data_IF_945380696136
#
_entry.id   IF_945380696136
#
_cell.length_a   1.000
_cell.length_b   1.000
_cell.length_c   1.000
_cell.angle_alpha   90.00
_cell.angle_beta   90.00
_cell.angle_gamma   90.00
#
_symmetry.space_group_name_H-M   'P 1'
#
loop_
_entity.id
_entity.type
_entity.pdbx_description
1 polymer ?
#
# COMPACT_ATOMS: atom_id res chain seq x y z
N UNK A 1 -20.02 14.84 3.83
CA UNK A 1 -19.77 14.61 5.42
C UNK A 1 -18.69 14.20 5.50
N UNK A 2 -17.88 14.68 6.42
CA UNK A 2 -16.45 14.15 7.10
C UNK A 2 -17.39 13.84 8.34
N UNK A 3 -16.90 12.46 8.01
CA UNK A 3 -17.23 11.57 10.07
C UNK A 3 -15.82 11.71 11.10
N UNK A 4 -16.25 13.20 11.57
CA UNK A 4 -15.01 13.17 12.50
C UNK A 4 -14.82 11.58 13.65
N UNK A 5 -13.36 11.42 13.22
CA UNK A 5 -13.18 9.78 13.87
C UNK A 5 -12.54 10.30 15.29
N UNK A 6 -13.41 9.39 16.39
CA UNK A 6 -12.75 9.77 17.79
C UNK A 6 -10.81 9.67 17.42
N UNK A 7 -10.40 10.87 18.39
CA UNK A 7 -8.78 10.20 18.63
C UNK A 7 -8.51 9.23 19.86
N UNK A 8 -7.88 8.65 19.12
CA UNK A 8 -6.96 7.65 19.22
C UNK A 8 -7.18 5.93 19.05
N UNK A 9 -8.59 6.16 18.03
CA UNK A 9 -9.12 4.65 17.50
C UNK A 9 -7.56 4.14 16.16
N UNK A 10 -7.35 2.83 16.06
CA UNK A 10 -6.59 2.21 14.97
C UNK A 10 -7.31 2.53 13.89
N UNK A 11 -6.57 3.23 12.63
CA UNK A 11 -7.42 3.33 11.39
C UNK A 11 -7.95 2.07 11.03
N UNK A 12 -8.82 2.32 10.11
CA UNK A 12 -8.96 0.67 9.72
C UNK A 12 -7.74 0.78 8.25
N UNK A 13 -7.37 -0.79 8.44
CA UNK A 13 -6.67 -1.05 7.30
C UNK A 13 -6.83 -0.62 5.50
N UNK A 14 -8.15 -1.22 5.19
CA UNK A 14 -8.89 -1.48 4.61
C UNK A 14 -9.26 0.09 3.63
N UNK A 15 -9.35 1.18 4.76
CA UNK A 15 -9.71 2.50 4.23
C UNK A 15 -8.55 3.31 4.47
N UNK A 16 -7.71 2.97 5.04
CA UNK A 16 -5.87 2.84 4.66
C UNK A 16 -5.51 2.72 3.48
N UNK A 17 -5.30 1.15 2.76
CA UNK A 17 -5.07 0.79 1.64
C UNK A 17 -5.71 1.41 0.62
N UNK A 18 -7.41 2.22 1.18
CA UNK A 18 -7.93 2.50 -0.35
C UNK A 18 -7.61 3.97 -0.54
N UNK A 19 -6.95 4.72 0.51
CA UNK A 19 -6.46 6.15 0.36
C UNK A 19 -5.21 6.24 0.23
N UNK A 20 -4.59 5.25 0.15
CA UNK A 20 -3.29 4.98 -0.31
C UNK A 20 -2.81 4.60 -1.95
N UNK A 21 -4.11 3.78 -2.23
CA UNK A 21 -4.28 3.69 -3.76
C UNK A 21 -4.83 5.07 -4.26
N UNK A 22 -5.33 5.68 -3.85
CA UNK A 22 -6.24 7.16 -4.36
C UNK A 22 -4.73 7.89 -4.71
N UNK A 23 -4.20 7.92 -3.75
CA UNK A 23 -2.32 8.80 -3.80
C UNK A 23 -1.60 8.50 -4.92
N UNK A 24 -1.99 7.30 -5.19
CA UNK A 24 -0.82 6.63 -6.05
C UNK A 24 -1.57 6.50 -7.77
N UNK A 25 -2.63 6.85 -7.45
CA UNK A 25 -3.35 6.89 -8.98
C UNK A 25 -2.95 8.13 -8.86
N UNK A 26 -2.96 9.19 -8.25
CA UNK A 26 -2.91 11.02 -8.71
C UNK A 26 -0.86 10.95 -8.70
N UNK A 27 -0.29 10.58 -8.07
CA UNK A 27 0.97 10.50 -8.46
C UNK A 27 1.01 9.96 -10.30
N UNK A 28 0.53 8.52 -10.21
CA UNK A 28 0.90 8.19 -11.39
C UNK A 28 -0.27 9.16 -12.83
N UNK A 29 -1.10 9.76 -12.48
CA UNK A 29 -1.05 11.22 -13.54
C UNK A 29 -0.19 12.31 -13.58
N UNK A 30 -0.01 12.68 -12.40
CA UNK A 30 1.53 13.90 -12.27
C UNK A 30 2.61 12.98 -13.21
N UNK A 31 2.86 11.90 -12.99
CA UNK A 31 4.00 11.36 -13.88
C UNK A 31 3.80 12.01 -15.03
N UNK A 32 2.97 11.47 -15.75
CA UNK A 32 2.34 11.58 -17.13
C UNK A 32 1.92 12.58 -17.88
N UNK A 33 2.36 13.87 -16.97
CA UNK A 33 2.19 15.03 -17.31
C UNK A 33 3.78 15.81 -17.65
N UNK A 34 4.45 15.28 -16.75
CA UNK A 34 5.96 15.33 -16.89
C UNK A 34 6.56 14.66 -17.82
N UNK A 35 6.14 13.98 -19.02
CA UNK A 35 6.84 13.26 -20.32
C UNK A 35 8.00 13.04 -19.92
N UNK A 36 8.08 12.24 -18.41
CA UNK A 36 9.67 11.15 -18.20
C UNK A 36 9.12 9.92 -18.85
N UNK A 37 9.78 9.23 -19.76
CA UNK A 37 9.16 7.91 -19.97
C UNK A 37 9.91 6.84 -19.47
N UNK A 38 10.73 7.20 -18.36
CA UNK A 38 11.34 6.21 -17.06
C UNK A 38 10.09 6.61 -16.34
N UNK A 39 10.02 7.80 -15.71
CA UNK A 39 8.90 8.14 -14.93
C UNK A 39 7.59 7.44 -15.11
N UNK A 40 7.29 7.17 -16.45
CA UNK A 40 5.41 6.58 -16.62
C UNK A 40 5.46 5.42 -16.59
N UNK A 41 7.10 4.44 -16.63
CA UNK A 41 7.00 3.45 -16.77
C UNK A 41 7.43 2.32 -15.36
N UNK A 42 8.14 3.50 -14.39
CA UNK A 42 7.83 2.89 -12.88
C UNK A 42 7.26 3.58 -12.03
N UNK A 43 6.44 4.45 -12.36
CA UNK A 43 4.92 5.17 -12.28
C UNK A 43 3.65 4.20 -12.25
N UNK A 44 4.24 3.46 -13.44
CA UNK A 44 2.71 2.15 -13.87
C UNK A 44 3.08 1.17 -13.26
N UNK A 45 4.39 0.83 -12.71
CA UNK A 45 4.77 -0.39 -11.82
C UNK A 45 4.21 -0.42 -10.11
N UNK A 46 4.76 1.30 -10.05
CA UNK A 46 4.01 1.32 -8.90
C UNK A 46 2.63 1.45 -8.81
N UNK A 47 1.90 2.18 -8.96
CA UNK A 47 0.49 2.02 -9.59
C UNK A 47 -0.13 1.00 -9.43
N UNK A 48 0.36 0.28 -10.12
CA UNK A 48 -0.40 -1.66 -9.97
C UNK A 48 -0.04 -2.35 -8.59
N UNK A 49 1.11 -2.29 -8.18
CA UNK A 49 1.16 -2.79 -6.74
C UNK A 49 0.44 -2.15 -5.91
N UNK A 50 0.41 -0.80 -6.22
CA UNK A 50 -0.01 -0.07 -4.61
C UNK A 50 -1.32 -0.24 -4.39
N UNK A 51 -2.30 -0.48 -5.74
CA UNK A 51 -3.91 -0.65 -6.06
C UNK A 51 -4.01 -2.52 -5.34
N UNK A 52 -3.11 -2.97 -5.95
CA UNK A 52 -2.76 -4.69 -5.20
C UNK A 52 -3.07 -4.61 -4.12
N UNK A 53 -2.57 -3.82 -3.13
CA UNK A 53 -2.86 -4.07 -1.66
C UNK A 53 -3.64 -3.90 -1.29
N UNK A 54 -4.76 -2.56 -1.64
CA UNK A 54 -6.19 -3.38 -1.13
C UNK A 54 -6.98 -4.10 -2.02
N UNK A 55 -6.97 -4.52 -2.77
CA UNK A 55 -7.56 -5.49 -3.40
C UNK A 55 -6.97 -6.92 -2.68
N UNK A 56 -5.68 -7.38 -2.45
CA UNK A 56 -6.01 -8.58 -1.71
C UNK A 56 -6.41 -8.05 -0.25
N UNK A 57 -6.32 -7.29 0.42
CA UNK A 57 -6.93 -6.46 2.28
C UNK A 57 -8.60 -7.15 1.46
N UNK A 58 -8.93 -6.50 0.79
CA UNK A 58 -10.55 -6.22 0.89
C UNK A 58 -10.56 -8.26 0.44
N UNK A 59 -9.97 -8.79 -0.92
CA UNK A 59 -10.48 -10.14 -1.27
C UNK A 59 -10.10 -10.90 0.29
N UNK A 60 -9.49 -10.98 1.70
CA UNK A 60 -9.28 -11.16 2.70
C UNK A 60 -10.16 -11.30 3.64
N UNK A 61 -11.15 -9.86 3.82
CA UNK A 61 -12.50 -9.73 4.25
C UNK A 61 -13.66 -11.38 4.15
N UNK A 62 -13.07 -12.27 2.82
CA UNK A 62 -14.02 -12.80 1.85
C UNK A 62 -13.49 -14.36 2.52
N UNK A 63 -12.65 -14.13 2.51
CA UNK A 63 -11.71 -15.47 2.62
C UNK A 63 -12.96 -16.40 3.58
N UNK A 64 -12.35 -18.16 2.92
CA UNK A 64 -13.27 -19.29 3.31
C UNK A 64 -12.76 -19.44 4.44
N UNK A 65 -11.61 -19.47 4.86
CA UNK A 65 -10.39 -19.80 5.85
C UNK A 65 -9.61 -19.09 6.14
N UNK A 66 -9.17 -19.25 7.21
CA UNK A 66 -8.03 -18.40 7.88
C UNK A 66 -6.42 -18.64 7.12
N UNK A 67 -6.02 -20.27 6.96
CA UNK A 67 -5.03 -20.11 6.05
C UNK A 67 -5.13 -18.91 4.78
N UNK A 68 -6.17 -19.37 3.96
CA UNK A 68 -7.12 -18.02 2.93
C UNK A 68 -6.55 -16.66 3.41
N UNK A 69 -6.70 -16.13 4.35
CA UNK A 69 -7.19 -14.69 4.80
C UNK A 69 -5.68 -14.86 4.86
N UNK A 70 -4.58 -15.23 6.12
CA UNK A 70 -3.18 -15.36 5.86
C UNK A 70 -2.40 -14.95 4.43
N UNK A 71 -2.67 -15.77 3.52
CA UNK A 71 -2.42 -16.12 2.19
C UNK A 71 -2.24 -14.56 1.18
N UNK A 72 -3.82 -14.39 1.59
CA UNK A 72 -4.12 -13.20 0.82
C UNK A 72 -3.71 -11.34 1.37
N UNK A 73 -3.02 -10.97 2.89
CA UNK A 73 -2.50 -10.72 3.61
C UNK A 73 -0.49 -10.83 3.24
N UNK A 74 -0.67 -11.95 2.69
CA UNK A 74 1.08 -11.93 2.50
C UNK A 74 0.93 -11.46 1.09
N UNK A 75 0.20 -11.64 0.48
CA UNK A 75 0.45 -11.52 -1.06
C UNK A 75 -0.16 -9.62 -0.69
N UNK A 76 -0.37 -9.12 0.03
CA UNK A 76 -0.63 -7.45 0.15
C UNK A 76 0.37 -7.19 0.71
N UNK A 77 1.41 -7.79 1.40
CA UNK A 77 2.59 -7.99 2.10
C UNK A 77 3.47 -7.17 0.84
N UNK A 78 3.50 -8.59 0.04
CA UNK A 78 4.14 -8.23 -0.96
C UNK A 78 4.38 -6.81 -2.00
N UNK A 79 3.45 -6.68 -2.22
CA UNK A 79 2.38 -5.49 -3.13
C UNK A 79 3.33 -4.43 -2.06
N UNK A 80 3.12 -4.10 -1.38
CA UNK A 80 3.87 -2.83 0.05
C UNK A 80 4.97 -2.72 -0.08
N UNK A 81 6.09 -4.01 -0.29
CA UNK A 81 7.35 -3.67 -0.59
C UNK A 81 7.68 -3.70 -1.76
N UNK A 82 6.83 -4.19 -2.72
CA UNK A 82 7.19 -3.77 -4.28
C UNK A 82 7.01 -2.14 -4.34
N UNK A 83 5.72 -1.67 -3.84
CA UNK A 83 5.40 -0.16 -4.01
C UNK A 83 6.68 0.57 -3.25
N UNK A 84 7.05 0.35 -2.24
CA UNK A 84 8.29 1.02 -1.48
C UNK A 84 9.09 0.71 -2.32
N UNK A 85 9.91 -0.07 -2.96
CA UNK A 85 10.96 -0.36 -3.76
C UNK A 85 10.90 0.88 -5.15
N UNK A 86 9.92 1.00 -5.60
CA UNK A 86 9.06 1.87 -6.88
C UNK A 86 9.25 3.54 -6.83
N UNK A 87 9.00 3.59 -5.25
CA UNK A 87 8.82 4.88 -4.32
C UNK A 87 10.58 5.26 -4.17
N UNK A 88 10.97 4.30 -4.09
CA UNK A 88 12.66 4.40 -3.59
C UNK A 88 13.20 4.74 -5.20
N UNK A 89 13.15 3.98 -6.20
CA UNK A 89 13.65 4.74 -7.34
C UNK A 89 13.15 5.45 -8.12
N UNK A 90 12.03 6.07 -7.72
CA UNK A 90 11.80 7.42 -8.23
C UNK A 90 12.15 8.48 -7.45
N UNK A 91 12.15 8.30 -6.36
CA UNK A 91 13.24 9.10 -5.63
C UNK A 91 14.88 9.48 -5.76
N UNK A 92 15.27 8.18 -6.04
CA UNK A 92 16.56 8.26 -6.06
C UNK A 92 16.82 8.33 -7.75
N UNK A 93 16.41 8.20 -8.72
CA UNK A 93 16.14 8.84 -10.08
C UNK A 93 16.11 10.33 -10.03
N UNK A 94 15.63 11.02 -9.09
CA UNK A 94 15.24 12.43 -8.82
C UNK A 94 14.53 12.71 -9.83
N UNK A 95 13.41 12.00 -10.24
CA UNK A 95 12.06 11.97 -11.13
C UNK A 95 11.26 12.41 -10.48
N UNK A 96 10.94 12.79 -9.05
CA UNK A 96 10.18 12.72 -8.45
C UNK A 96 10.39 13.87 -7.11
N UNK A 97 10.73 15.14 -6.65
CA UNK A 97 11.25 15.20 -5.73
C UNK A 97 10.97 14.67 -4.21
N UNK A 98 12.09 14.71 -3.82
CA UNK A 98 12.28 13.38 -2.29
C UNK A 98 11.00 14.02 -1.54
N UNK A 99 10.80 15.10 -1.09
CA UNK A 99 9.81 15.79 -0.04
C UNK A 99 8.38 15.66 -0.62
N UNK A 100 8.08 15.47 -1.74
CA UNK A 100 6.84 15.18 -2.05
C UNK A 100 6.47 13.37 -2.18
N UNK A 101 7.79 12.68 -1.90
CA UNK A 101 7.35 11.39 -2.09
C UNK A 101 7.72 10.83 -0.91
N UNK A 102 8.02 11.27 0.25
CA UNK A 102 8.29 11.09 2.00
C UNK A 102 7.33 10.75 2.40
N UNK A 103 5.98 11.33 2.05
CA UNK A 103 4.84 10.91 2.77
C UNK A 103 4.60 9.71 2.23
N UNK A 104 4.24 9.37 0.57
CA UNK A 104 3.90 8.05 0.31
C UNK A 104 4.76 7.09 0.65
N UNK A 105 6.20 6.82 1.21
CA UNK A 105 7.08 6.30 1.53
C UNK A 105 6.59 6.05 3.21
N UNK A 106 6.74 6.83 4.02
CA UNK A 106 5.88 6.77 5.29
C UNK A 106 4.94 5.76 5.25
N UNK A 107 4.29 6.07 4.62
CA UNK A 107 2.25 5.05 4.98
C UNK A 107 2.58 4.03 4.42
N UNK A 108 3.34 3.72 3.24
CA UNK A 108 4.14 2.33 2.68
C UNK A 108 4.46 1.50 3.53
N UNK A 109 6.00 1.96 4.55
CA UNK A 109 6.44 1.63 5.91
C UNK A 109 5.20 1.15 6.69
N UNK A 110 4.64 2.46 7.07
CA UNK A 110 3.56 1.61 7.93
C UNK A 110 2.50 0.65 7.49
N UNK A 111 1.91 0.64 5.85
CA UNK A 111 1.42 -0.44 6.14
C UNK A 111 1.67 -2.01 5.71
N UNK A 112 3.21 -1.97 5.20
CA UNK A 112 3.97 -3.01 5.58
C UNK A 112 4.11 -3.50 7.34
N UNK A 113 4.31 -2.46 8.00
CA UNK A 113 4.10 -2.99 9.36
C UNK A 113 2.92 -3.52 10.11
N UNK A 114 1.84 -2.91 9.34
CA UNK A 114 0.40 -3.13 10.03
C UNK A 114 0.03 -4.38 9.55
N UNK A 115 0.25 -4.76 8.24
CA UNK A 115 -0.03 -5.80 7.21
C UNK A 115 0.51 -7.38 7.96
N UNK A 116 1.92 -7.04 8.25
CA UNK A 116 3.28 -7.48 9.41
C UNK A 116 2.57 -8.34 10.40
N UNK A 117 2.01 -7.32 11.17
CA UNK A 117 1.11 -7.99 12.54
C UNK A 117 0.21 -8.37 12.59
N UNK A 118 -0.57 -8.35 11.38
CA UNK A 118 -1.62 -8.88 11.26
C UNK A 118 -1.73 -10.06 10.34
N UNK A 119 -0.64 -10.58 9.93
CA UNK A 119 -0.22 -11.92 9.76
C UNK A 119 0.26 -12.54 11.00
N UNK A 120 0.90 -12.44 11.89
CA UNK A 120 1.57 -12.85 13.25
C UNK A 120 0.42 -13.68 13.65
N UNK A 121 -0.17 -12.65 14.00
CA UNK A 121 -1.16 -12.55 14.93
C UNK A 121 -2.41 -13.32 14.38
N UNK A 122 -2.27 -13.45 13.32
CA UNK A 122 -3.78 -14.44 12.12
C UNK A 122 -2.87 -15.85 12.58
N UNK A 123 -1.75 -15.84 12.64
CA UNK A 123 -0.74 -17.40 13.01
C UNK A 123 -0.97 -17.84 13.98
N UNK A 124 -0.50 -17.17 14.85
CA UNK A 124 -0.34 -17.71 16.77
C UNK A 124 -2.32 -17.99 17.16
N UNK A 125 -3.17 -17.43 16.69
CA UNK A 125 -4.57 -18.34 17.28
C UNK A 125 -4.67 -19.26 16.89
N UNK A 126 -4.14 -19.80 15.58
CA UNK A 126 -4.47 -21.22 15.09
C UNK A 126 -3.92 -22.32 15.26
N UNK A 127 -2.69 -22.20 16.45
CA UNK A 127 -1.63 -23.25 17.01
C UNK A 127 -2.46 -23.32 18.66
N UNK A 128 -4.03 -23.61 18.97
CA UNK A 128 -4.48 -22.94 19.80
C UNK A 128 -5.65 -24.11 19.54
#
# INVERSE_FOLDING_TARGET
MKKNRPEGKPRDIRERAFEYALRAIKLYQTLQEGKDGAGWIIGKQYLKSATSIGANIEEAQSGESRADFVHKYALAQKEARESLYWLRLLTASEIVDKKRLEPPISETEELVAIITAIIINAKKKGEK
#
